data_IF_528395574772
#
_entry.id   IF_528395574772
#
_cell.length_a   1.000
_cell.length_b   1.000
_cell.length_c   1.000
_cell.angle_alpha   90.00
_cell.angle_beta   90.00
_cell.angle_gamma   90.00
#
_symmetry.space_group_name_H-M   'P 1'
#
loop_
_entity.id
_entity.type
_entity.pdbx_description
1 polymer ?
#
# COMPACT_ATOMS: atom_id res chain seq x y z
N UNK A 1 -15.55 9.58 -1.74
CA UNK A 1 -16.91 8.96 -1.14
C UNK A 1 -18.82 10.17 -1.71
N UNK A 2 -19.22 9.48 -1.88
CA UNK A 2 -20.11 10.15 -2.14
C UNK A 2 -21.53 9.34 -2.12
N UNK A 3 -22.38 10.36 -1.94
CA UNK A 3 -24.15 9.64 -1.55
C UNK A 3 -24.89 9.75 -3.02
N UNK A 4 -25.43 8.21 -2.50
CA UNK A 4 -26.48 8.04 -4.18
C UNK A 4 -27.03 9.60 -4.53
N UNK A 5 -27.44 10.69 -4.16
CA UNK A 5 -27.99 11.60 -4.68
C UNK A 5 -27.19 12.28 -5.33
N UNK A 6 -25.82 12.29 -5.27
CA UNK A 6 -24.49 12.53 -6.48
C UNK A 6 -24.04 13.67 -5.07
N UNK A 7 -24.30 14.19 -4.09
CA UNK A 7 -23.61 14.94 -3.27
C UNK A 7 -22.35 13.99 -3.04
N UNK A 8 -21.12 15.05 -3.16
CA UNK A 8 -19.61 14.55 -3.07
C UNK A 8 -19.14 14.82 -1.16
N UNK A 9 -19.40 13.88 -0.65
CA UNK A 9 -18.66 13.89 0.59
C UNK A 9 -16.81 14.00 1.03
N UNK A 10 -15.98 13.23 0.32
CA UNK A 10 -15.04 13.20 0.31
C UNK A 10 -14.57 13.40 -1.59
N UNK A 11 -13.55 14.16 -1.28
CA UNK A 11 -12.81 14.26 -2.63
C UNK A 11 -11.58 14.77 -2.47
N UNK A 12 -10.40 13.34 -2.87
CA UNK A 12 -9.05 13.58 -3.15
C UNK A 12 -8.70 13.54 -4.24
N UNK A 13 -7.75 14.04 -4.39
CA UNK A 13 -6.56 14.22 -5.69
C UNK A 13 -5.30 14.26 -5.54
N UNK A 14 -4.80 13.32 -6.11
CA UNK A 14 -3.32 12.48 -6.01
C UNK A 14 -2.17 12.47 -4.82
N UNK A 15 -3.48 11.91 -3.91
CA UNK A 15 -2.79 11.08 -2.72
C UNK A 15 -2.51 9.48 -2.64
N UNK A 16 -1.09 9.03 -2.50
CA UNK A 16 -0.90 7.53 -2.17
C UNK A 16 -1.69 7.15 -1.22
N UNK A 17 -2.40 7.64 -0.51
CA UNK A 17 -2.90 6.85 0.37
C UNK A 17 -3.42 7.80 1.49
N UNK A 18 -4.86 7.51 1.98
CA UNK A 18 -5.32 8.43 2.90
C UNK A 18 -6.57 7.69 3.72
N UNK A 19 -6.56 8.25 4.79
CA UNK A 19 -7.85 7.88 5.95
C UNK A 19 -9.21 8.68 6.27
N UNK A 20 -10.43 8.26 5.99
CA UNK A 20 -11.48 8.69 6.28
C UNK A 20 -12.31 8.15 6.58
N UNK A 21 -12.85 8.98 8.34
CA UNK A 21 -13.92 8.20 8.82
C UNK A 21 -15.34 9.28 8.88
N UNK A 22 -16.21 9.57 8.80
CA UNK A 22 -17.56 9.78 8.33
C UNK A 22 -18.34 9.14 9.54
N UNK A 23 -19.47 9.77 10.03
CA UNK A 23 -20.29 9.11 10.90
C UNK A 23 -21.81 9.21 9.83
N UNK A 24 -22.31 8.48 9.69
CA UNK A 24 -23.59 7.62 8.78
C UNK A 24 -24.62 8.85 9.32
N UNK A 25 -25.16 9.39 9.62
CA UNK A 25 -26.46 10.20 9.81
C UNK A 25 -27.68 9.71 9.00
N UNK A 26 -28.11 8.77 8.23
CA UNK A 26 -29.07 8.30 7.77
C UNK A 26 -29.18 6.99 6.88
N UNK A 27 -29.88 6.14 7.36
CA UNK A 27 -29.20 4.94 6.27
C UNK A 27 -29.61 4.75 4.54
N UNK A 28 -28.64 4.83 4.31
CA UNK A 28 -28.54 5.10 2.33
C UNK A 28 -27.28 3.93 2.24
N UNK A 29 -27.19 4.57 0.71
CA UNK A 29 -26.16 3.73 0.06
C UNK A 29 -24.93 4.69 -0.42
N UNK A 30 -23.55 4.25 0.10
CA UNK A 30 -22.44 5.16 -0.02
C UNK A 30 -21.64 4.59 -1.04
N UNK A 31 -20.72 5.46 -1.98
CA UNK A 31 -20.21 4.75 -3.53
C UNK A 31 -18.93 5.48 -2.85
N UNK A 32 -17.97 4.49 -3.12
CA UNK A 32 -16.52 4.78 -2.99
C UNK A 32 -16.04 5.22 -4.55
N UNK A 33 -15.05 5.86 -5.19
CA UNK A 33 -14.63 5.75 -6.43
C UNK A 33 -13.59 5.74 -6.36
N UNK A 34 -12.45 5.23 -7.05
CA UNK A 34 -10.76 5.53 -7.83
C UNK A 34 -10.45 5.97 -8.90
N UNK A 35 -10.11 7.21 -9.13
CA UNK A 35 -10.02 7.24 -10.32
C UNK A 35 -8.38 7.25 -10.98
N UNK A 36 -8.02 6.41 -11.99
CA UNK A 36 -6.43 6.46 -12.41
C UNK A 36 -6.64 7.92 -13.79
N UNK A 37 -7.40 8.24 -14.39
CA UNK A 37 -7.29 9.12 -15.40
C UNK A 37 -6.34 9.84 -15.79
N UNK A 38 -5.35 10.07 -14.75
CA UNK A 38 -4.08 11.05 -14.33
C UNK A 38 -3.04 9.89 -15.02
N UNK A 39 -3.19 8.82 -15.02
CA UNK A 39 -1.73 8.12 -15.16
C UNK A 39 -2.22 7.05 -16.48
N UNK A 40 -2.70 7.41 -17.98
CA UNK A 40 -3.20 6.58 -18.85
C UNK A 40 -2.37 5.54 -19.17
N UNK A 41 -1.03 5.73 -18.54
CA UNK A 41 0.18 4.68 -19.49
C UNK A 41 0.69 3.48 -18.26
N UNK A 42 0.48 3.91 -17.26
CA UNK A 42 0.72 2.64 -15.98
C UNK A 42 -0.36 2.02 -15.14
N UNK A 43 -0.86 1.52 -15.03
CA UNK A 43 -1.85 0.71 -14.24
C UNK A 43 -1.48 0.94 -12.45
N UNK A 44 -2.40 1.27 -11.75
CA UNK A 44 -2.31 1.31 -10.22
C UNK A 44 -3.56 0.45 -9.81
N UNK A 45 -2.34 -0.23 -8.68
CA UNK A 45 -2.79 -1.20 -7.44
C UNK A 45 -3.31 -0.82 -6.71
N UNK A 46 -4.76 -0.48 -5.74
CA UNK A 46 -4.97 -0.25 -4.56
C UNK A 46 -5.29 -0.80 -3.76
N UNK A 47 -5.13 -0.91 -2.51
CA UNK A 47 -5.60 -1.73 -1.64
C UNK A 47 -6.30 -0.62 -0.92
N UNK A 48 -8.26 -1.16 -0.48
CA UNK A 48 -8.88 -0.41 0.64
C UNK A 48 -9.42 -1.43 1.58
N UNK A 49 -9.61 -0.72 2.50
CA UNK A 49 -9.91 -1.74 3.94
C UNK A 49 -11.37 -0.67 4.35
N UNK A 50 -12.61 -1.34 4.33
CA UNK A 50 -13.93 -0.41 4.88
C UNK A 50 -14.39 -1.30 6.27
N UNK A 51 -14.18 -0.59 7.17
CA UNK A 51 -14.53 -0.90 8.53
C UNK A 51 -16.33 0.31 9.21
N UNK A 52 -17.15 -0.43 9.46
CA UNK A 52 -18.01 -0.15 9.96
C UNK A 52 -18.26 -0.15 10.98
N UNK A 53 -18.52 0.90 11.83
CA UNK A 53 -18.63 0.78 13.22
C UNK A 53 -19.85 1.16 13.40
N UNK A 54 -20.56 0.33 14.80
CA UNK A 54 -22.05 0.58 14.82
C UNK A 54 -21.63 1.61 16.32
N UNK A 55 -22.36 2.91 16.60
CA UNK A 55 -22.27 3.13 18.01
C UNK A 55 -22.93 1.85 18.91
N UNK A 56 -23.21 1.43 19.89
CA UNK A 56 -23.60 0.12 20.65
C UNK A 56 -22.22 -0.89 21.29
N UNK A 57 -21.78 -1.49 20.77
CA UNK A 57 -20.80 -2.78 20.76
C UNK A 57 -19.40 -1.94 21.36
N UNK A 58 -19.13 -0.87 21.92
CA UNK A 58 -17.97 -0.19 22.39
C UNK A 58 -17.89 0.65 23.25
N UNK A 59 -18.46 0.20 24.43
CA UNK A 59 -18.48 1.02 25.82
C UNK A 59 -19.24 -0.24 26.81
N UNK A 60 -18.63 -1.10 27.26
CA UNK A 60 -17.78 -1.18 28.24
C UNK A 60 -16.44 -1.79 28.65
N UNK A 61 -15.41 -1.41 29.14
CA UNK A 61 -14.18 -1.66 29.61
C UNK A 61 -13.46 -0.50 30.76
N UNK A 62 -14.55 -0.55 31.96
CA UNK A 62 -13.82 0.42 33.07
C UNK A 62 -13.65 -1.20 34.19
N UNK A 63 -12.31 -1.62 34.57
CA UNK A 63 -12.31 -2.69 35.72
C UNK A 63 -12.29 -1.96 36.70
N UNK A 64 -12.92 -1.83 37.74
CA UNK A 64 -12.86 -1.93 39.06
C UNK A 64 -14.03 -2.40 39.26
N UNK A 65 -13.63 -3.56 40.50
CA UNK A 65 -14.18 -4.43 41.30
C UNK A 65 -13.89 -5.31 42.30
N UNK A 66 -12.22 -6.08 41.58
CA UNK A 66 -11.50 -7.08 42.18
C UNK A 66 -12.00 -6.66 44.10
N UNK A 67 -12.88 -6.92 44.87
CA UNK A 67 -12.82 -6.77 46.11
C UNK A 67 -14.79 -6.75 46.71
N UNK A 68 -15.51 -7.36 45.85
CA UNK A 68 -16.75 -8.16 46.38
C UNK A 68 -17.17 -9.41 46.69
N UNK A 69 -16.11 -10.25 47.05
CA UNK A 69 -16.59 -11.34 47.50
C UNK A 69 -16.68 -11.93 48.90
N UNK A 70 -17.40 -11.46 49.85
CA UNK A 70 -17.97 -11.60 50.97
C UNK A 70 -19.35 -11.64 50.68
N UNK A 71 -20.52 -12.52 50.47
CA UNK A 71 -22.12 -12.82 50.73
C UNK A 71 -22.52 -13.23 49.39
N UNK A 72 -22.21 -13.71 48.57
CA UNK A 72 -22.70 -14.29 47.22
C UNK A 72 -23.26 -15.64 47.61
N UNK A 73 -24.59 -15.55 47.27
CA UNK A 73 -25.33 -17.15 46.79
C UNK A 73 -24.51 -18.56 45.63
N UNK A 74 -24.12 -19.63 45.83
CA UNK A 74 -23.50 -20.38 44.78
C UNK A 74 -23.81 -20.24 43.30
N UNK A 75 -24.89 -19.97 43.28
CA UNK A 75 -25.68 -19.95 41.79
C UNK A 75 -24.68 -18.21 41.19
N UNK A 76 -25.15 -17.23 42.00
CA UNK A 76 -24.82 -15.88 41.53
C UNK A 76 -23.10 -15.92 41.27
N UNK A 77 -22.40 -16.26 42.34
CA UNK A 77 -20.67 -16.80 42.30
C UNK A 77 -20.50 -17.52 40.67
N UNK A 78 -21.83 -18.64 40.29
CA UNK A 78 -21.10 -19.61 38.73
C UNK A 78 -21.63 -18.51 37.85
N UNK A 79 -22.94 -17.83 38.07
CA UNK A 79 -23.16 -16.59 36.61
C UNK A 79 -21.86 -15.28 36.42
N UNK A 80 -21.39 -14.71 37.27
CA UNK A 80 -20.54 -14.22 37.18
C UNK A 80 -19.15 -14.44 36.87
N UNK A 81 -18.58 -15.45 37.16
CA UNK A 81 -17.48 -16.20 37.14
C UNK A 81 -18.29 -16.90 35.23
N UNK A 82 -19.17 -17.14 34.68
CA UNK A 82 -19.23 -17.58 33.19
C UNK A 82 -19.45 -15.79 32.49
N UNK A 83 -19.69 -15.14 33.09
CA UNK A 83 -19.80 -13.47 32.56
C UNK A 83 -18.35 -13.07 32.37
N UNK A 84 -17.15 -13.63 33.57
CA UNK A 84 -16.07 -12.53 33.29
C UNK A 84 -15.21 -13.76 32.13
N UNK A 85 -15.44 -14.94 32.36
CA UNK A 85 -15.05 -15.85 31.44
C UNK A 85 -15.89 -15.42 29.91
N UNK A 86 -16.41 -14.60 29.81
CA UNK A 86 -17.30 -14.59 28.41
C UNK A 86 -16.68 -13.08 27.73
N UNK A 87 -16.30 -12.08 29.37
CA UNK A 87 -15.99 -10.80 28.85
C UNK A 87 -14.24 -11.12 28.42
N UNK A 88 -13.45 -11.82 29.22
CA UNK A 88 -12.33 -12.59 29.10
C UNK A 88 -12.03 -12.75 27.38
N UNK A 89 -13.27 -13.54 26.84
CA UNK A 89 -13.12 -14.27 25.21
C UNK A 89 -13.66 -13.32 24.48
N UNK A 90 -14.52 -12.23 25.07
CA UNK A 90 -14.84 -11.09 24.03
C UNK A 90 -13.88 -9.80 23.57
N UNK A 91 -12.34 -9.65 24.48
CA UNK A 91 -11.43 -8.64 25.38
C UNK A 91 -10.38 -9.20 24.08
N UNK A 92 -10.11 -10.71 24.12
CA UNK A 92 -9.18 -11.81 23.28
C UNK A 92 -10.12 -11.24 22.30
N UNK A 93 -10.76 -12.00 21.31
CA UNK A 93 -11.44 -11.98 20.51
C UNK A 93 -11.10 -10.05 19.19
N UNK A 94 -11.36 -9.38 20.54
CA UNK A 94 -11.20 -7.50 19.73
C UNK A 94 -9.95 -7.64 19.42
N UNK A 95 -9.06 -7.97 20.28
CA UNK A 95 -7.76 -7.58 20.30
C UNK A 95 -6.62 -8.51 19.29
N UNK A 96 -7.46 -9.63 18.65
CA UNK A 96 -6.84 -10.62 17.56
C UNK A 96 -7.80 -10.06 16.38
N UNK A 97 -8.98 -9.44 16.17
CA UNK A 97 -9.63 -8.79 15.58
C UNK A 97 -8.46 -7.21 14.95
N UNK A 98 -8.23 -6.54 16.08
CA UNK A 98 -6.94 -5.29 15.59
C UNK A 98 -5.60 -5.95 15.19
N UNK A 99 -5.10 -7.00 15.84
CA UNK A 99 -4.12 -7.22 15.74
C UNK A 99 -4.13 -7.89 13.77
N UNK A 100 -4.76 -8.53 13.08
CA UNK A 100 -5.26 -8.82 11.91
C UNK A 100 -5.37 -8.15 11.30
N UNK A 101 -5.74 -6.92 11.33
CA UNK A 101 -6.13 -5.63 10.43
C UNK A 101 -5.01 -4.89 10.75
N UNK A 102 -4.12 -5.19 11.14
CA UNK A 102 -2.77 -4.50 11.45
C UNK A 102 -1.86 -5.02 10.14
N UNK A 103 -1.92 -6.71 10.33
CA UNK A 103 -1.07 -7.30 9.89
C UNK A 103 -1.86 -7.73 8.49
N UNK A 104 -2.95 -7.06 8.18
CA UNK A 104 -3.22 -6.91 6.59
C UNK A 104 -2.57 -5.55 6.17
N UNK A 105 -2.80 -4.41 6.51
CA UNK A 105 -2.22 -3.18 6.57
C UNK A 105 -0.98 -3.57 5.93
N UNK A 106 0.26 -3.81 7.10
CA UNK A 106 1.72 -4.41 7.03
C UNK A 106 1.47 -4.88 6.06
N UNK A 107 1.25 -6.40 5.36
CA UNK A 107 1.02 -6.97 4.19
C UNK A 107 0.38 -6.24 2.88
N UNK A 108 -0.14 -4.95 3.06
CA UNK A 108 -0.50 -4.98 1.57
C UNK A 108 0.82 -3.47 1.54
N UNK A 109 1.45 -2.67 2.40
CA UNK A 109 2.19 -1.60 2.30
C UNK A 109 3.39 -2.75 1.62
N UNK A 110 4.07 -4.09 2.20
CA UNK A 110 4.77 -4.61 1.74
C UNK A 110 4.95 -4.80 0.57
N UNK A 111 3.97 -5.23 -0.32
CA UNK A 111 3.30 -5.52 -1.63
C UNK A 111 3.49 -4.59 -2.21
N UNK A 112 2.88 -3.25 -1.82
CA UNK A 112 3.44 -1.95 -2.40
C UNK A 112 4.78 -1.80 -2.67
N UNK A 113 5.41 -1.50 -2.02
CA UNK A 113 6.92 -1.09 -1.96
C UNK A 113 7.89 -2.46 -2.25
N UNK A 114 7.55 -3.82 -2.78
CA UNK A 114 7.89 -4.98 -3.66
C UNK A 114 7.88 -4.08 -5.00
N UNK A 115 6.50 -3.91 -5.30
CA UNK A 115 5.97 -3.54 -6.94
C UNK A 115 6.62 -2.75 -7.27
N UNK A 116 6.79 -1.08 -5.99
CA UNK A 116 7.36 -0.03 -6.63
C UNK A 116 9.15 -0.43 -6.93
N UNK A 117 9.57 -1.27 -5.40
CA UNK A 117 11.30 -1.48 -6.20
C UNK A 117 11.71 -2.67 -7.62
N UNK A 118 10.55 -3.54 -7.62
CA UNK A 118 10.51 -4.39 -8.88
C UNK A 118 10.76 -3.27 -10.22
N UNK A 119 9.74 -2.31 -10.28
CA UNK A 119 9.34 -1.39 -11.80
C UNK A 119 10.82 -0.85 -11.59
N UNK A 120 11.27 0.06 -10.40
CA UNK A 120 12.41 0.68 -10.62
C UNK A 120 13.70 -0.31 -10.65
N UNK A 121 13.61 -1.07 -10.26
CA UNK A 121 14.73 -1.86 -10.92
C UNK A 121 15.08 -2.36 -12.05
N UNK A 122 13.44 -2.59 -12.76
CA UNK A 122 13.10 -2.91 -14.61
C UNK A 122 13.98 -1.31 -14.86
N UNK A 123 13.51 -0.33 -14.96
CA UNK A 123 13.94 1.06 -15.17
C UNK A 123 15.34 1.17 -15.33
N UNK A 124 15.92 1.01 -14.18
CA UNK A 124 17.69 1.03 -13.83
C UNK A 124 18.23 0.17 -14.40
N UNK A 125 17.84 -0.93 -14.94
CA UNK A 125 18.33 -2.13 -15.47
C UNK A 125 18.42 -1.81 -16.70
N UNK A 126 17.38 -1.89 -17.15
CA UNK A 126 17.03 -1.40 -18.65
C UNK A 126 17.93 -0.09 -19.27
N UNK A 127 18.53 1.09 -18.21
CA UNK A 127 19.01 2.39 -18.80
C UNK A 127 20.10 1.94 -18.53
N UNK A 128 20.71 0.60 -17.66
CA UNK A 128 22.12 0.93 -17.42
C UNK A 128 22.72 -0.63 -18.51
N UNK A 129 21.81 -1.20 -18.91
CA UNK A 129 22.10 -2.19 -20.17
C UNK A 129 22.25 -1.16 -21.72
N UNK A 130 21.67 -0.07 -21.36
CA UNK A 130 21.75 0.86 -23.05
C UNK A 130 22.68 1.41 -22.81
N UNK A 131 23.57 2.14 -21.96
CA UNK A 131 24.33 2.55 -21.20
C UNK A 131 25.57 1.58 -21.31
N UNK A 132 26.31 0.80 -20.79
CA UNK A 132 26.92 -0.54 -21.58
C UNK A 132 27.70 -0.68 -22.59
N UNK A 133 26.31 -1.08 -23.60
CA UNK A 133 26.57 -1.03 -24.99
C UNK A 133 26.99 0.36 -25.98
N UNK A 134 26.21 1.56 -25.09
CA UNK A 134 27.04 3.04 -25.64
C UNK A 134 28.44 2.82 -25.54
N UNK A 135 28.63 2.72 -24.31
CA UNK A 135 30.45 2.66 -23.84
C UNK A 135 31.10 1.56 -24.98
N UNK A 136 30.59 0.25 -24.96
CA UNK A 136 31.02 -0.80 -26.04
C UNK A 136 31.55 0.02 -27.46
N UNK A 137 30.24 0.54 -27.59
CA UNK A 137 30.29 1.13 -28.92
C UNK A 137 31.52 2.73 -29.13
N UNK A 138 31.18 3.43 -28.32
CA UNK A 138 32.44 4.15 -28.13
C UNK A 138 34.19 3.73 -27.93
N UNK A 139 34.09 2.68 -27.61
CA UNK A 139 35.15 2.11 -27.60
C UNK A 139 35.95 1.74 -28.55
N UNK A 140 35.13 0.64 -29.34
CA UNK A 140 34.99 0.08 -30.60
C UNK A 140 35.67 1.20 -31.88
N UNK A 141 34.45 2.62 -31.70
CA UNK A 141 34.81 3.90 -32.64
C UNK A 141 36.42 4.64 -32.33
N UNK A 142 36.63 4.51 -31.03
CA UNK A 142 37.57 4.83 -30.81
C UNK A 142 39.02 4.13 -31.09
N UNK A 143 39.07 3.22 -31.09
CA UNK A 143 40.21 1.74 -31.47
C UNK A 143 40.25 2.25 -33.11
N UNK A 144 38.94 1.87 -33.84
CA UNK A 144 38.78 2.04 -35.25
C UNK A 144 39.88 3.64 -35.56
N UNK A 145 39.36 4.18 -35.02
CA UNK A 145 39.74 6.05 -35.23
C UNK A 145 41.20 5.92 -35.21
N UNK A 146 41.71 5.67 -34.16
CA UNK A 146 43.45 5.38 -33.91
C UNK A 146 44.22 4.42 -34.75
N UNK A 147 43.40 3.32 -35.68
CA UNK A 147 43.86 2.59 -36.13
C UNK A 147 43.82 3.39 -37.60
N UNK A 148 42.76 4.22 -37.89
CA UNK A 148 42.72 4.72 -39.13
C UNK A 148 43.61 5.83 -39.51
N UNK A 149 44.09 6.45 -38.42
CA UNK A 149 45.04 7.48 -38.03
C UNK A 149 46.34 7.54 -38.71
N UNK A 150 46.86 6.09 -38.56
CA UNK A 150 48.07 5.21 -38.57
C UNK A 150 48.00 4.60 -40.06
N UNK A 151 46.81 4.23 -40.31
CA UNK A 151 46.48 3.36 -41.63
C UNK A 151 46.41 4.59 -42.95
N UNK A 152 47.35 4.44 -43.71
CA UNK A 152 47.65 5.88 -44.92
C UNK A 152 46.60 5.01 -45.65
N UNK A 153 45.80 4.07 -45.51
CA UNK A 153 45.30 3.43 -46.65
C UNK A 153 44.11 2.72 -46.48
N UNK A 154 43.64 3.37 -45.24
CA UNK A 154 42.21 2.73 -44.60
C UNK A 154 40.97 3.36 -45.26
N UNK A 155 40.16 2.60 -45.33
CA UNK A 155 38.85 3.09 -45.97
C UNK A 155 37.68 4.30 -45.43
N UNK A 156 38.46 4.41 -44.00
CA UNK A 156 37.79 5.46 -43.01
C UNK A 156 38.37 7.08 -43.47
N UNK A 157 39.37 6.94 -44.28
CA UNK A 157 39.76 8.89 -44.61
C UNK A 157 38.99 8.79 -46.27
N UNK A 158 38.95 8.13 -46.66
CA UNK A 158 37.41 8.35 -48.25
C UNK A 158 36.24 8.22 -47.72
N UNK A 159 36.05 7.89 -46.56
CA UNK A 159 34.41 8.16 -46.15
C UNK A 159 34.45 9.84 -45.42
N UNK A 160 35.32 9.89 -44.99
CA UNK A 160 35.19 11.14 -44.13
C UNK A 160 35.75 12.15 -45.09
N UNK A 161 36.34 12.07 -46.29
CA UNK A 161 36.73 13.22 -47.37
C UNK A 161 35.24 13.23 -48.72
N UNK A 162 34.70 12.11 -48.52
CA UNK A 162 33.37 12.12 -49.22
C UNK A 162 32.30 12.92 -48.31
N UNK A 163 32.11 12.45 -47.11
CA UNK A 163 31.28 13.55 -46.91
C UNK A 163 31.84 15.34 -47.16
#
# INVERSE_FOLDING_TARGET
LAEVTGRTIFADYKKSDNIHRFPVPYDGEYKFCFDNSFSRANSKTVFFELIIEREGEQEEANWSDIDLLEGLTPEEFYEMKVQDMEDAIKRVRNNLTKARQLQDLLRSHEARDRNVAEENYFKVNVWSFFQILVMVGVGTLQVFMVKSLFDVDSRAYKLLTKL
#
